data_IF_395945928478
#
_entry.id   IF_395945928478
#
_cell.length_a   1.000
_cell.length_b   1.000
_cell.length_c   1.000
_cell.angle_alpha   90.00
_cell.angle_beta   90.00
_cell.angle_gamma   90.00
#
_symmetry.space_group_name_H-M   'P 1'
#
loop_
_entity.id
_entity.type
_entity.pdbx_description
1 polymer ?
#
# COMPACT_ATOMS: atom_id res chain seq x y z
N UNK A 1 23.23 55.00 -16.94
CA UNK A 1 21.80 54.10 -16.25
C UNK A 1 21.68 52.65 -16.87
N UNK A 2 22.08 52.83 -18.15
CA UNK A 2 21.39 51.59 -19.01
C UNK A 2 22.07 50.06 -18.67
N UNK A 3 23.48 49.91 -18.02
CA UNK A 3 24.68 49.23 -18.26
C UNK A 3 23.76 48.62 -16.28
N UNK A 4 23.75 49.03 -15.71
CA UNK A 4 23.03 48.57 -13.97
C UNK A 4 21.72 48.31 -13.99
N UNK A 5 20.59 48.10 -15.13
CA UNK A 5 19.09 47.69 -15.15
C UNK A 5 19.69 46.38 -15.61
N UNK A 6 20.71 46.45 -16.55
CA UNK A 6 20.68 45.07 -17.30
C UNK A 6 21.01 44.00 -16.84
N UNK A 7 22.58 44.04 -15.36
CA UNK A 7 22.60 43.50 -14.35
C UNK A 7 21.77 43.19 -13.40
N UNK A 8 21.09 43.91 -13.09
CA UNK A 8 19.55 43.58 -12.20
C UNK A 8 18.91 42.98 -12.41
N UNK A 9 18.73 42.99 -13.98
CA UNK A 9 17.55 42.38 -14.96
C UNK A 9 18.61 40.83 -15.24
N UNK A 10 19.62 40.51 -15.08
CA UNK A 10 20.02 39.22 -15.65
C UNK A 10 20.16 38.17 -14.12
N UNK A 11 20.08 39.31 -12.67
CA UNK A 11 20.12 38.56 -11.45
C UNK A 11 18.72 37.97 -11.33
N UNK A 12 17.66 39.20 -11.66
CA UNK A 12 16.53 38.71 -11.21
C UNK A 12 15.86 37.00 -12.05
N UNK A 13 16.35 37.09 -13.26
CA UNK A 13 16.03 36.25 -14.15
C UNK A 13 17.33 34.89 -13.85
N UNK A 14 18.14 35.38 -12.77
CA UNK A 14 18.80 33.59 -12.10
C UNK A 14 18.29 32.91 -11.34
N UNK A 15 17.20 33.90 -10.39
CA UNK A 15 16.90 33.56 -9.32
C UNK A 15 16.40 32.41 -9.09
N UNK A 16 15.54 32.32 -10.24
CA UNK A 16 14.75 30.90 -10.51
C UNK A 16 15.47 29.77 -10.73
N UNK A 17 16.58 29.50 -11.10
CA UNK A 17 17.32 29.23 -11.60
C UNK A 17 18.27 28.50 -10.51
N UNK A 18 18.60 29.28 -9.17
CA UNK A 18 18.98 29.27 -8.12
C UNK A 18 18.25 28.52 -7.30
N UNK A 19 16.91 29.51 -7.03
CA UNK A 19 15.93 28.65 -6.10
C UNK A 19 15.11 26.90 -6.83
N UNK A 20 15.14 26.88 -7.78
CA UNK A 20 14.49 25.34 -8.37
C UNK A 20 16.17 24.74 -9.30
N UNK A 21 17.53 25.03 -8.78
CA UNK A 21 18.48 24.29 -9.12
C UNK A 21 19.27 24.45 -7.69
N UNK A 22 19.20 24.83 -7.03
CA UNK A 22 20.41 24.96 -5.64
C UNK A 22 19.93 23.83 -4.47
N UNK A 23 18.90 23.22 -4.36
CA UNK A 23 18.44 21.86 -4.06
C UNK A 23 18.39 20.86 -5.04
N UNK A 24 18.77 20.04 -5.05
CA UNK A 24 19.44 18.65 -5.60
C UNK A 24 18.56 17.90 -5.75
N UNK A 25 16.90 18.21 -5.42
CA UNK A 25 15.55 17.44 -5.75
C UNK A 25 15.19 18.48 -5.95
N UNK A 26 14.89 19.00 -7.34
CA UNK A 26 13.23 19.59 -7.79
C UNK A 26 12.26 19.53 -7.35
N UNK A 27 11.73 20.65 -6.99
CA UNK A 27 10.70 20.65 -5.97
C UNK A 27 9.70 19.68 -6.42
N UNK A 28 9.52 19.65 -7.68
CA UNK A 28 8.66 18.20 -8.04
C UNK A 28 8.83 16.96 -7.31
N UNK A 29 10.12 16.77 -7.32
CA UNK A 29 10.94 15.17 -6.76
C UNK A 29 10.13 15.54 -5.52
N UNK A 30 10.54 16.33 -4.32
CA UNK A 30 10.30 16.68 -3.45
C UNK A 30 8.54 16.31 -3.20
N UNK A 31 7.86 16.53 -3.83
CA UNK A 31 6.46 16.77 -3.98
C UNK A 31 6.04 14.99 -4.04
N UNK A 32 6.86 14.73 -5.10
CA UNK A 32 6.29 12.89 -5.56
C UNK A 32 6.73 12.05 -4.02
N UNK A 33 7.93 12.50 -4.02
CA UNK A 33 8.43 11.76 -2.77
C UNK A 33 8.00 11.80 -1.84
N UNK A 34 7.12 12.74 -1.00
CA UNK A 34 6.24 13.16 0.02
C UNK A 34 4.43 12.23 -0.24
N UNK A 35 4.32 12.54 -1.73
CA UNK A 35 3.22 11.72 -2.42
C UNK A 35 2.82 10.28 -2.14
N UNK A 36 4.74 9.83 -1.98
CA UNK A 36 4.64 8.26 -2.44
C UNK A 36 4.86 7.44 -0.77
N UNK A 37 5.43 8.41 0.25
CA UNK A 37 5.68 8.31 1.32
C UNK A 37 4.23 8.11 2.12
N UNK A 38 2.82 9.31 1.68
CA UNK A 38 1.86 8.91 2.72
C UNK A 38 0.75 7.97 1.87
N UNK A 39 0.99 7.54 0.54
CA UNK A 39 0.87 6.64 0.03
C UNK A 39 0.68 5.60 0.26
N UNK A 40 2.30 5.38 0.87
CA UNK A 40 3.03 3.81 1.54
C UNK A 40 2.44 3.60 2.79
N UNK A 41 2.11 4.58 3.60
CA UNK A 41 1.82 4.91 5.33
C UNK A 41 0.35 4.19 4.92
N UNK A 42 -0.30 5.24 4.13
CA UNK A 42 -1.43 4.58 4.28
C UNK A 42 -2.06 3.02 3.59
N UNK A 43 -1.46 2.65 2.95
CA UNK A 43 -1.28 1.63 2.23
C UNK A 43 -1.40 0.55 3.43
N UNK A 44 0.50 0.82 4.28
CA UNK A 44 0.30 -0.55 5.44
C UNK A 44 -0.42 -0.46 6.03
N UNK A 45 -1.32 1.07 6.18
CA UNK A 45 -2.17 0.96 7.49
C UNK A 45 -3.57 0.18 7.28
N UNK A 46 -3.78 0.61 5.97
CA UNK A 46 -4.77 -0.58 5.28
C UNK A 46 -4.68 -2.34 5.41
N UNK A 47 -3.18 -2.50 4.81
CA UNK A 47 -2.89 -3.67 4.84
C UNK A 47 -3.15 -4.24 5.80
N UNK A 48 -2.81 -3.62 7.61
CA UNK A 48 -2.85 -3.93 8.82
C UNK A 48 -3.94 -4.45 8.98
N UNK A 49 -4.81 -3.48 9.17
CA UNK A 49 -6.25 -4.16 9.37
C UNK A 49 -6.70 -5.15 8.28
N UNK A 50 -6.45 -4.82 7.05
CA UNK A 50 -6.93 -6.15 6.53
C UNK A 50 -6.21 -7.35 6.67
N UNK A 51 -5.10 -7.92 7.46
CA UNK A 51 -4.25 -8.98 7.62
C UNK A 51 -4.88 -9.34 8.87
N UNK A 52 -5.33 -8.27 10.33
CA UNK A 52 -6.76 -8.67 11.04
C UNK A 52 -7.24 -9.24 11.17
N UNK A 53 -8.59 -8.64 10.47
CA UNK A 53 -10.16 -9.35 9.71
C UNK A 53 -9.58 -10.93 8.87
N UNK A 54 -8.10 -10.98 8.25
CA UNK A 54 -8.21 -12.00 7.54
C UNK A 54 -7.92 -13.10 8.63
N UNK A 55 -6.82 -12.87 9.47
CA UNK A 55 -6.93 -13.80 10.80
C UNK A 55 -7.82 -14.38 11.71
N UNK A 56 -8.49 -13.46 11.87
CA UNK A 56 -9.88 -13.52 12.44
C UNK A 56 -10.88 -14.70 11.92
N UNK A 57 -10.90 -14.40 10.57
CA UNK A 57 -11.94 -14.75 9.77
C UNK A 57 -11.39 -16.32 9.45
N UNK A 58 -10.29 -16.32 9.27
CA UNK A 58 -9.39 -17.39 8.87
C UNK A 58 -9.51 -18.64 9.64
N UNK A 59 -8.77 -17.97 10.93
CA UNK A 59 -9.02 -19.09 12.32
C UNK A 59 -10.71 -19.58 12.82
N UNK A 60 -11.34 -18.84 12.59
CA UNK A 60 -13.05 -18.99 12.53
C UNK A 60 -13.20 -19.84 11.82
N UNK A 61 -12.93 -19.70 10.37
CA UNK A 61 -13.29 -20.48 9.21
C UNK A 61 -12.07 -22.17 9.46
N UNK A 62 -11.08 -22.16 9.84
CA UNK A 62 -10.34 -23.40 10.26
C UNK A 62 -11.12 -24.27 11.09
N UNK A 63 -11.79 -23.43 12.14
CA UNK A 63 -12.65 -24.25 13.21
C UNK A 63 -13.92 -24.83 12.29
N UNK A 64 -14.53 -23.94 11.71
CA UNK A 64 -15.76 -24.71 10.72
C UNK A 64 -15.51 -25.65 10.04
N UNK A 65 -14.90 -25.44 9.40
CA UNK A 65 -13.74 -27.03 8.27
C UNK A 65 -14.12 -27.83 9.81
N UNK A 66 -13.12 -27.95 10.91
CA UNK A 66 -13.20 -28.80 11.77
C UNK A 66 -14.41 -29.66 12.24
N UNK A 67 -15.05 -28.43 12.73
CA UNK A 67 -16.50 -29.07 13.41
C UNK A 67 -17.42 -29.77 11.67
N UNK A 68 -17.32 -29.05 10.64
CA UNK A 68 -17.72 -29.74 9.48
C UNK A 68 -17.42 -31.40 9.20
N UNK A 69 -15.89 -31.58 9.36
CA UNK A 69 -15.56 -32.80 8.80
C UNK A 69 -15.97 -33.91 10.22
N UNK A 70 -16.03 -33.45 11.64
CA UNK A 70 -16.10 -34.44 12.24
C UNK A 70 -17.81 -34.45 12.83
N UNK A 71 -18.56 -33.66 12.37
CA UNK A 71 -19.99 -34.20 12.48
C UNK A 71 -20.43 -33.99 11.54
N UNK A 72 -20.53 -33.73 10.30
CA UNK A 72 -21.00 -34.07 8.91
C UNK A 72 -20.27 -34.20 8.10
N UNK A 73 -19.40 -35.02 7.40
CA UNK A 73 -18.07 -35.45 6.63
C UNK A 73 -18.85 -35.70 5.08
N UNK A 74 -19.94 -36.19 5.21
CA UNK A 74 -21.13 -36.25 3.46
C UNK A 74 -20.93 -34.78 3.27
N UNK A 75 -21.36 -33.96 4.11
CA UNK A 75 -21.82 -32.41 3.51
C UNK A 75 -20.29 -31.79 2.98
N UNK A 76 -19.42 -32.11 3.98
CA UNK A 76 -18.09 -31.67 3.55
C UNK A 76 -17.71 -32.04 2.58
N UNK A 77 -17.77 -33.32 2.00
CA UNK A 77 -17.18 -33.81 0.92
C UNK A 77 -17.77 -33.17 -0.04
N UNK A 78 -19.37 -33.00 -0.25
CA UNK A 78 -20.13 -32.47 -1.33
C UNK A 78 -20.12 -31.14 -1.58
N UNK A 79 -19.54 -30.61 -0.28
CA UNK A 79 -18.97 -28.85 -0.96
C UNK A 79 -17.40 -28.75 -0.91
N UNK A 80 -16.24 -29.71 -1.06
CA UNK A 80 -15.42 -29.78 -0.79
C UNK A 80 -14.52 -28.70 -1.78
N UNK A 81 -15.12 -28.20 -3.06
CA UNK A 81 -14.72 -27.33 -3.81
C UNK A 81 -15.06 -25.78 -3.28
N UNK A 82 -16.10 -25.92 -2.35
CA UNK A 82 -16.38 -24.33 -2.02
C UNK A 82 -15.06 -24.29 -0.67
N UNK A 83 -15.23 -24.94 0.16
CA UNK A 83 -14.71 -25.07 1.12
C UNK A 83 -12.99 -25.19 0.84
N UNK A 84 -12.36 -25.16 -0.02
CA UNK A 84 -11.11 -25.34 -0.74
C UNK A 84 -10.52 -23.72 -0.96
N UNK A 85 -11.40 -23.25 -2.05
CA UNK A 85 -11.65 -22.18 -2.71
C UNK A 85 -11.79 -20.87 -1.66
N UNK A 86 -12.65 -21.42 -0.50
CA UNK A 86 -12.62 -20.18 0.33
C UNK A 86 -11.70 -20.29 1.29
N UNK A 87 -10.75 -21.49 1.26
CA UNK A 87 -9.33 -21.69 2.21
C UNK A 87 -8.28 -20.96 1.11
N UNK A 88 -8.54 -21.02 0.08
CA UNK A 88 -7.12 -20.27 -1.23
C UNK A 88 -7.47 -19.38 -1.10
N UNK A 89 -8.62 -18.38 -1.14
CA UNK A 89 -8.70 -17.22 -0.84
C UNK A 89 -8.26 -16.33 -0.27
N UNK A 90 -8.50 -16.89 1.53
CA UNK A 90 -8.10 -16.42 2.74
C UNK A 90 -6.57 -16.56 2.96
N UNK A 91 -6.19 -17.65 2.46
CA UNK A 91 -4.44 -17.98 2.50
C UNK A 91 -3.84 -17.01 1.53
N UNK A 92 -4.35 -16.21 -0.21
CA UNK A 92 -3.59 -15.54 -0.74
C UNK A 92 -3.91 -14.39 -0.07
N UNK A 93 -4.82 -13.74 0.53
CA UNK A 93 -5.14 -12.83 1.02
C UNK A 93 -4.30 -12.49 2.44
N UNK A 94 -4.32 -13.31 3.14
CA UNK A 94 -3.46 -12.94 4.07
C UNK A 94 -1.81 -13.07 4.09
N UNK A 95 -1.44 -13.65 2.57
CA UNK A 95 -0.69 -13.95 2.53
C UNK A 95 0.32 -12.35 1.50
N UNK A 96 -0.98 -11.91 0.48
CA UNK A 96 -0.13 -10.25 0.23
C UNK A 96 -0.94 -9.49 1.79
N UNK A 97 -1.41 -9.89 2.75
CA UNK A 97 -1.40 -8.68 3.56
C UNK A 97 -0.69 -8.92 4.72
N UNK A 98 0.29 -9.82 5.08
CA UNK A 98 1.22 -9.74 5.76
C UNK A 98 2.70 -9.64 4.86
N UNK A 99 2.79 -9.60 3.58
CA UNK A 99 4.06 -8.89 3.11
C UNK A 99 3.90 -7.76 3.05
N UNK A 100 2.89 -7.00 3.17
CA UNK A 100 2.31 -5.45 3.08
C UNK A 100 2.56 -4.45 4.39
N UNK A 101 2.14 -5.65 5.46
CA UNK A 101 3.13 -5.28 6.62
C UNK A 101 4.67 -5.30 7.34
#
# INVERSE_FOLDING_TARGET
>A
MKNRFHYLLSYLLSLPIFAFGADSANPLSKLAGTVNTEIESTTKTVMSIANTITLTLGVAYLIFCFIMWKFAPERGKEHMKIIITVGVLIGVTYGVTAAYM
#
